data_IF_015696389939
#
_entry.id   IF_015696389939
#
_cell.length_a   1.000
_cell.length_b   1.000
_cell.length_c   1.000
_cell.angle_alpha   90.00
_cell.angle_beta   90.00
_cell.angle_gamma   90.00
#
_symmetry.space_group_name_H-M   'P 1'
#
loop_
_entity.id
_entity.type
_entity.pdbx_description
1 polymer ?
#
# COMPACT_ATOMS: atom_id res chain seq x y z
N UNK A 1 14.20 -12.44 -29.02
CA UNK A 1 14.04 -11.39 -27.86
C UNK A 1 12.50 -10.45 -27.24
N UNK A 2 12.11 -10.81 -26.49
CA UNK A 2 10.18 -10.53 -25.97
C UNK A 2 10.29 -9.00 -25.84
N UNK A 3 9.56 -8.12 -26.97
CA UNK A 3 9.18 -6.80 -26.65
C UNK A 3 8.44 -6.89 -25.49
N UNK A 4 9.14 -6.35 -24.29
CA UNK A 4 8.15 -5.67 -23.37
C UNK A 4 7.56 -4.42 -23.77
N UNK A 5 6.65 -4.45 -24.55
CA UNK A 5 6.13 -3.39 -24.72
C UNK A 5 5.55 -2.55 -23.05
N UNK A 6 5.99 -1.69 -22.64
CA UNK A 6 5.68 -0.85 -21.28
C UNK A 6 4.43 -0.25 -21.93
N UNK A 7 3.19 -1.08 -21.84
CA UNK A 7 2.06 -0.25 -21.60
C UNK A 7 1.68 0.81 -20.41
N UNK A 8 1.73 1.67 -20.84
CA UNK A 8 1.31 2.83 -19.79
C UNK A 8 0.64 3.51 -19.73
N UNK A 9 -0.32 2.57 -19.51
CA UNK A 9 -1.90 3.03 -19.61
C UNK A 9 -2.16 2.80 -17.37
N UNK A 10 -3.06 3.98 -17.24
CA UNK A 10 -3.39 4.30 -15.94
C UNK A 10 -3.77 2.48 -15.38
N UNK A 11 -4.58 2.45 -16.02
CA UNK A 11 -4.51 1.10 -15.47
C UNK A 11 -3.82 -0.06 -15.58
N UNK A 12 -2.42 -0.13 -16.32
CA UNK A 12 -1.59 -0.95 -16.10
C UNK A 12 -0.47 -0.60 -14.94
N UNK A 13 -0.41 1.21 -14.21
CA UNK A 13 0.16 1.47 -13.30
C UNK A 13 -0.32 1.79 -11.95
N UNK A 14 -1.30 1.44 -11.85
CA UNK A 14 -2.87 0.54 -11.14
C UNK A 14 -1.93 -0.26 -10.61
N UNK A 15 -2.52 -1.85 -11.47
CA UNK A 15 -2.04 -3.16 -11.66
C UNK A 15 -0.65 -3.18 -10.83
N UNK A 16 0.25 -2.92 -11.47
CA UNK A 16 1.49 -3.04 -11.22
C UNK A 16 1.94 -2.32 -9.21
N UNK A 17 1.51 -1.45 -9.34
CA UNK A 17 1.19 -0.91 -7.95
C UNK A 17 0.57 -2.19 -6.88
N UNK A 18 -0.61 -2.33 -6.76
CA UNK A 18 -0.79 -3.68 -6.21
C UNK A 18 -0.22 -4.81 -6.18
N UNK A 19 0.30 -4.80 -6.95
CA UNK A 19 1.12 -5.92 -7.07
C UNK A 19 2.55 -5.69 -6.35
N UNK A 20 3.00 -4.64 -5.87
CA UNK A 20 4.51 -4.11 -5.52
C UNK A 20 3.99 -4.08 -3.67
N UNK A 21 3.05 -3.19 -3.89
CA UNK A 21 2.45 -3.50 -1.98
C UNK A 21 1.65 -4.85 -1.54
N UNK A 22 1.69 -5.67 -2.37
CA UNK A 22 1.44 -7.49 -1.95
C UNK A 22 2.95 -7.63 -1.99
N UNK A 23 3.96 -7.42 -1.72
CA UNK A 23 4.90 -7.83 -1.55
C UNK A 23 5.45 -7.43 -0.11
N UNK A 24 5.29 -6.39 0.44
CA UNK A 24 5.16 -6.32 1.72
C UNK A 24 4.90 -7.21 2.74
N UNK A 25 5.35 -7.61 4.01
CA UNK A 25 4.95 -8.97 4.88
C UNK A 25 3.67 -7.98 6.06
N UNK A 26 2.59 -8.63 6.20
CA UNK A 26 1.69 -8.18 7.14
C UNK A 26 2.81 -8.30 8.46
N UNK A 27 2.21 -7.15 9.36
CA UNK A 27 2.68 -7.35 10.87
C UNK A 27 1.93 -7.79 11.70
N UNK A 28 2.16 -8.69 12.90
CA UNK A 28 0.99 -8.91 13.94
C UNK A 28 1.19 -7.48 14.85
N UNK A 29 -0.15 -7.92 15.62
CA UNK A 29 -0.84 -6.98 16.82
C UNK A 29 0.81 -6.16 17.52
N UNK A 30 1.64 -7.79 18.10
CA UNK A 30 2.50 -7.03 19.10
C UNK A 30 3.83 -6.50 18.10
N UNK A 31 4.20 -6.72 16.79
CA UNK A 31 4.84 -5.79 15.70
C UNK A 31 4.81 -4.48 15.68
N UNK A 32 3.30 -4.49 15.73
CA UNK A 32 3.11 -3.29 15.66
C UNK A 32 3.42 -2.45 16.50
N UNK A 33 2.83 -2.98 17.90
CA UNK A 33 2.50 -2.01 19.48
C UNK A 33 4.24 -1.42 18.92
N UNK A 34 5.83 -2.90 19.03
CA UNK A 34 6.49 -2.30 19.20
C UNK A 34 7.27 -1.70 18.27
N UNK A 35 7.04 -1.42 16.66
CA UNK A 35 7.51 -0.70 16.11
C UNK A 35 6.78 0.92 16.60
N UNK A 36 5.78 0.57 16.73
CA UNK A 36 5.14 2.13 17.47
C UNK A 36 5.92 3.06 18.32
N UNK A 37 6.00 1.87 19.17
CA UNK A 37 7.12 2.66 20.57
C UNK A 37 8.38 2.93 19.87
N UNK A 38 8.89 2.28 19.06
CA UNK A 38 10.34 2.63 18.43
C UNK A 38 10.62 3.87 17.61
N UNK A 39 9.25 4.07 16.79
CA UNK A 39 9.27 5.22 16.63
C UNK A 39 8.61 6.71 17.07
N UNK A 40 7.90 6.54 18.05
CA UNK A 40 7.74 7.28 19.27
C UNK A 40 8.63 7.72 20.15
N UNK A 41 9.71 6.93 20.73
CA UNK A 41 10.17 6.70 21.92
C UNK A 41 11.79 7.10 21.32
N UNK A 42 12.27 6.71 19.55
CA UNK A 42 13.58 6.94 19.13
C UNK A 42 13.42 7.82 17.55
N UNK A 43 12.45 7.80 17.74
CA UNK A 43 12.80 8.67 16.22
C UNK A 43 12.68 7.68 14.74
N UNK A 44 12.56 6.49 15.25
CA UNK A 44 13.31 5.44 14.26
C UNK A 44 12.23 5.45 12.94
N UNK A 45 13.17 5.83 11.99
CA UNK A 45 12.27 6.28 10.64
C UNK A 45 12.33 4.72 9.96
N UNK A 46 12.71 3.88 10.53
CA UNK A 46 12.55 2.36 9.67
C UNK A 46 11.46 2.11 10.37
N UNK A 47 11.19 1.94 11.52
CA UNK A 47 9.93 1.87 12.07
C UNK A 47 8.89 2.42 11.46
N UNK A 48 8.62 3.56 11.22
CA UNK A 48 7.25 4.23 10.41
C UNK A 48 7.53 3.45 9.46
N UNK A 49 8.55 3.47 8.59
CA UNK A 49 8.71 2.50 6.90
C UNK A 49 7.79 1.53 7.40
N UNK A 50 8.26 0.73 8.07
CA UNK A 50 7.74 -0.87 7.82
C UNK A 50 6.02 -0.63 8.64
N UNK A 51 5.68 0.33 9.28
CA UNK A 51 4.24 0.60 9.69
C UNK A 51 3.58 0.79 8.75
N UNK A 52 4.58 2.04 7.75
CA UNK A 52 3.32 2.53 6.66
C UNK A 52 3.17 1.36 5.61
N UNK A 53 4.28 0.60 5.54
CA UNK A 53 4.47 -0.44 4.10
C UNK A 53 3.53 -1.58 4.17
N UNK A 54 3.54 -1.98 5.27
CA UNK A 54 2.76 -2.96 6.12
C UNK A 54 0.79 -2.68 6.01
N UNK A 55 0.54 -1.41 6.08
CA UNK A 55 -0.88 -1.18 5.66
C UNK A 55 -1.23 -0.43 4.32
N UNK A 56 -0.07 -0.56 3.15
CA UNK A 56 -0.56 -0.27 2.35
C UNK A 56 -1.84 -0.98 1.51
N UNK A 57 -1.74 -2.25 1.60
CA UNK A 57 -2.72 -3.15 1.25
C UNK A 57 -4.53 -2.61 1.71
N UNK A 58 -4.38 -1.95 3.06
CA UNK A 58 -6.18 -1.99 3.31
C UNK A 58 -6.16 -0.32 2.89
N UNK A 59 -5.28 0.36 2.62
CA UNK A 59 -5.69 1.93 2.26
C UNK A 59 -6.00 1.71 0.45
N UNK A 60 -5.21 0.93 -0.34
CA UNK A 60 -6.00 0.53 -1.50
C UNK A 60 -6.60 -0.20 -1.69
N UNK A 61 -7.23 -1.24 -0.15
CA UNK A 61 -8.58 -1.48 -0.22
C UNK A 61 -10.07 -0.62 -0.25
N UNK A 62 -9.51 0.57 0.23
CA UNK A 62 -10.35 1.89 1.24
C UNK A 62 -10.49 2.62 -0.08
N UNK A 63 -9.60 3.22 -0.96
CA UNK A 63 -9.57 4.34 -1.97
C UNK A 63 -10.34 3.06 -2.64
N UNK A 64 -10.40 2.19 -3.32
CA UNK A 64 -11.19 0.96 -4.06
C UNK A 64 -12.77 0.92 -3.89
N UNK A 65 -12.94 1.18 -2.90
CA UNK A 65 -14.50 1.39 -2.19
C UNK A 65 -15.23 2.63 -2.54
N UNK A 66 -14.23 3.43 -2.31
CA UNK A 66 -14.83 5.34 -2.86
C UNK A 66 -14.92 5.29 -4.26
N UNK A 67 -14.43 4.40 -5.28
CA UNK A 67 -14.33 4.64 -6.53
C UNK A 67 -15.67 3.85 -7.52
N UNK A 68 -16.49 3.26 -6.61
CA UNK A 68 -17.93 3.29 -6.72
C UNK A 68 -18.43 3.89 -6.44
N UNK A 69 -18.48 4.84 -5.15
CA UNK A 69 -19.92 5.82 -4.74
C UNK A 69 -19.84 7.22 -5.22
N UNK A 70 -19.54 6.98 -6.53
CA UNK A 70 -20.03 8.15 -7.43
C UNK A 70 -20.54 8.05 -8.08
N UNK A 71 -22.41 7.77 -7.93
CA UNK A 71 -23.74 7.89 -8.51
C UNK A 71 -22.90 8.76 -9.35
N UNK A 72 -22.64 8.70 -11.25
CA UNK A 72 -22.69 9.75 -11.62
C UNK A 72 -23.96 10.31 -12.28
N UNK A 73 -24.16 11.61 -11.87
CA UNK A 73 -25.55 11.99 -12.52
C UNK A 73 -25.98 11.87 -13.59
N UNK A 74 -27.21 11.54 -13.71
CA UNK A 74 -27.67 11.45 -14.79
C UNK A 74 -27.96 13.04 -15.91
#
# INVERSE_FOLDING_TARGET
>A
MVSSVINVGPENNLSRYLQDIRKYPLLTPEEELRLSHLWKDKGDVKAAHKLVTSHLRLVAKIAMGYRRVWPAGE
#
